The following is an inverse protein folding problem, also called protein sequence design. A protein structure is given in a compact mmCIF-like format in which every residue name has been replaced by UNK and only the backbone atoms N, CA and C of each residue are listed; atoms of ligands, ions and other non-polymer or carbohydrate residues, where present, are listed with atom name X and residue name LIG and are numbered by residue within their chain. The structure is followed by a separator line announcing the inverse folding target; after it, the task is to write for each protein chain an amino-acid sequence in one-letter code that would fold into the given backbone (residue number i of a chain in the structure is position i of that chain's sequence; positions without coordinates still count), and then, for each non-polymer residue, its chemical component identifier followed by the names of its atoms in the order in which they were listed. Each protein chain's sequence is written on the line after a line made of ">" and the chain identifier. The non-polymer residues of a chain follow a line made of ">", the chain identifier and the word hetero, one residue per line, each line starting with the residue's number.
data_IF_897979386729
#
_entry.id   IF_897979386729
#
_cell.length_a   1.000
_cell.length_b   1.000
_cell.length_c   1.000
_cell.angle_alpha   90.00
_cell.angle_beta   90.00
_cell.angle_gamma   90.00
#
_symmetry.space_group_name_H-M   'P 1'
#
loop_
_entity.id
_entity.type
_entity.pdbx_description
1 polymer ?
#
# COMPACT_ATOMS: atom_id res chain seq x y z
N UNK A 1 -3.10 20.56 -10.49
CA UNK A 1 -3.46 19.66 -9.86
C UNK A 1 -3.45 18.80 -8.57
N UNK A 2 -4.39 19.09 -7.46
CA UNK A 2 -3.79 18.56 -6.23
C UNK A 2 -3.77 17.22 -6.36
N UNK A 3 -2.34 16.32 -6.48
CA UNK A 3 -2.35 15.18 -6.23
C UNK A 3 -2.92 14.47 -4.99
N UNK A 4 -4.21 14.63 -4.73
CA UNK A 4 -4.32 13.85 -3.07
C UNK A 4 -5.15 12.40 -3.29
N UNK A 5 -4.25 11.81 -2.30
CA UNK A 5 -4.42 10.46 -1.97
C UNK A 5 -6.00 10.47 -1.20
N UNK A 6 -6.55 9.13 -1.29
CA UNK A 6 -8.23 8.96 -0.30
C UNK A 6 -7.55 8.15 0.48
N UNK A 7 -7.89 9.20 1.74
CA UNK A 7 -8.06 8.98 3.00
C UNK A 7 -7.91 7.48 3.41
N UNK A 8 -7.62 6.60 4.72
CA UNK A 8 -7.60 5.53 4.19
C UNK A 8 -9.10 4.78 5.40
N UNK A 9 -9.70 5.74 5.67
CA UNK A 9 -10.94 5.75 6.62
C UNK A 9 -11.84 5.70 5.25
N UNK A 10 -11.73 6.73 4.57
CA UNK A 10 -13.14 6.86 3.06
C UNK A 10 -12.60 5.84 2.58
N UNK A 11 -11.28 4.94 2.39
CA UNK A 11 -11.01 3.47 1.57
C UNK A 11 -11.47 2.63 1.93
N UNK A 12 -11.45 2.29 3.23
CA UNK A 12 -11.97 1.38 4.29
C UNK A 12 -14.30 1.32 4.50
N UNK A 13 -14.36 2.76 4.06
CA UNK A 13 -15.84 2.66 3.97
C UNK A 13 -16.57 2.36 2.83
N UNK A 14 -15.84 2.98 1.75
CA UNK A 14 -15.88 2.56 0.20
C UNK A 14 -16.11 1.10 -0.02
N UNK A 15 -15.10 0.41 0.61
CA UNK A 15 -14.87 -1.22 0.32
C UNK A 15 -15.90 -1.82 0.84
N UNK A 16 -16.19 -2.93 0.43
CA UNK A 16 -16.81 -4.30 0.54
C UNK A 16 -15.64 -5.48 1.67
N UNK A 17 -15.04 -4.74 2.31
CA UNK A 17 -13.72 -5.73 2.89
C UNK A 17 -14.87 -5.81 4.39
N UNK A 18 -14.74 -7.05 4.79
CA UNK A 18 -15.19 -7.23 6.12
C UNK A 18 -14.97 -6.65 7.10
N UNK A 19 -16.06 -6.47 7.98
CA UNK A 19 -15.66 -5.80 9.00
C UNK A 19 -15.00 -5.68 9.92
N UNK A 20 -14.24 -7.09 10.76
CA UNK A 20 -13.10 -7.60 10.78
C UNK A 20 -11.75 -7.09 10.15
N UNK A 21 -12.06 -7.29 9.29
CA UNK A 21 -10.11 -6.84 8.51
C UNK A 21 -10.72 -5.19 8.46
N UNK A 22 -11.94 -4.55 8.24
CA UNK A 22 -11.26 -3.16 8.29
C UNK A 22 -10.84 -2.57 9.64
N UNK A 23 -11.51 -3.46 10.82
CA UNK A 23 -11.37 -3.08 12.31
C UNK A 23 -9.42 -3.66 12.12
N UNK A 24 -9.17 -4.87 11.56
CA UNK A 24 -7.50 -4.92 12.07
C UNK A 24 -6.55 -4.04 11.29
N UNK A 25 -7.13 -3.10 9.50
CA UNK A 25 -6.33 -1.98 8.74
C UNK A 25 -6.63 -1.22 9.66
N UNK A 26 -7.42 -0.75 10.80
CA UNK A 26 -7.15 0.59 11.43
C UNK A 26 -6.67 0.22 12.77
N UNK A 27 -6.49 -0.84 13.36
CA UNK A 27 -5.40 -1.43 14.40
C UNK A 27 -3.90 -1.43 13.89
N UNK A 28 -3.83 -1.52 12.92
CA UNK A 28 -2.52 -1.63 11.74
C UNK A 28 -2.19 -0.44 11.95
N UNK A 29 -2.70 0.67 11.43
CA UNK A 29 -2.45 2.44 11.89
C UNK A 29 -1.85 2.63 12.86
N UNK A 30 -2.13 1.90 14.53
CA UNK A 30 -1.91 1.85 15.74
C UNK A 30 -0.61 1.18 16.07
N UNK A 31 -0.04 0.73 15.58
CA UNK A 31 1.29 -0.11 15.58
C UNK A 31 0.42 -1.78 16.09
N UNK A 32 -0.88 -2.10 16.31
CA UNK A 32 -1.41 -3.71 16.66
C UNK A 32 -1.30 -4.36 15.67
N UNK A 33 -0.86 -5.61 15.45
CA UNK A 33 -0.77 -6.69 15.11
C UNK A 33 -1.91 -7.50 14.92
N UNK A 34 -2.73 -8.34 14.22
CA UNK A 34 -3.52 -8.33 13.72
C UNK A 34 -3.41 -10.12 12.70
N UNK A 35 -3.77 -11.03 13.14
CA UNK A 35 -3.75 -12.50 12.38
C UNK A 35 -4.51 -12.05 10.90
N UNK A 36 -5.44 -11.44 10.44
CA UNK A 36 -5.71 -11.06 9.42
C UNK A 36 -5.05 -10.35 8.71
N UNK A 37 -3.90 -9.89 8.49
CA UNK A 37 -2.77 -9.27 8.21
C UNK A 37 -1.79 -9.94 8.42
N UNK A 38 -0.77 -10.37 7.69
CA UNK A 38 -0.13 -11.46 7.46
C UNK A 38 1.19 -10.99 6.97
N UNK A 39 1.97 -10.70 7.88
CA UNK A 39 3.69 -10.39 6.75
C UNK A 39 4.72 -10.25 7.83
N UNK A 40 6.23 -10.24 7.32
CA UNK A 40 7.42 -10.60 8.25
C UNK A 40 7.34 -9.46 9.15
N UNK A 41 7.73 -9.30 10.53
CA UNK A 41 7.66 -8.21 11.58
C UNK A 41 8.76 -7.17 11.21
N UNK A 42 9.98 -7.06 10.10
CA UNK A 42 11.03 -6.80 9.36
C UNK A 42 10.32 -5.24 8.75
N UNK A 43 9.63 -5.98 8.04
CA UNK A 43 8.66 -5.02 7.19
C UNK A 43 7.59 -4.06 7.81
N UNK A 44 8.18 -2.32 7.16
CA UNK A 44 7.70 -1.02 7.92
C UNK A 44 6.16 -0.98 7.65
N UNK A 45 5.21 -1.36 8.82
CA UNK A 45 3.80 -1.20 9.05
C UNK A 45 3.44 0.11 7.74
N UNK A 46 3.37 1.33 7.80
CA UNK A 46 3.64 1.97 6.55
C UNK A 46 3.39 1.73 5.70
N UNK A 47 4.34 0.75 5.03
CA UNK A 47 4.23 0.35 3.69
C UNK A 47 3.43 -0.86 3.76
N UNK A 48 3.52 -1.85 4.61
CA UNK A 48 2.01 -3.02 4.37
C UNK A 48 0.71 -1.96 4.36
N UNK A 49 0.37 -1.06 4.95
CA UNK A 49 -0.72 -0.25 5.03
C UNK A 49 -0.65 0.69 3.46
N UNK A 50 0.34 1.10 3.05
CA UNK A 50 -0.01 1.42 1.63
C UNK A 50 -0.34 0.45 0.89
N UNK A 51 0.30 -0.70 0.83
CA UNK A 51 -0.42 -1.83 -0.33
C UNK A 51 -1.50 -1.94 0.24
N UNK A 52 -2.08 -2.16 1.67
CA UNK A 52 -3.53 -2.53 1.78
C UNK A 52 -4.87 -1.35 1.14
N UNK A 53 -4.22 0.08 0.90
CA UNK A 53 -4.92 1.37 0.64
C UNK A 53 -4.88 1.04 -0.64
N UNK A 54 -4.02 0.93 -1.82
CA UNK A 54 -3.84 0.24 -3.29
C UNK A 54 -5.08 -0.82 -3.54
N UNK A 55 -4.77 -1.68 -2.81
CA UNK A 55 -6.27 -2.86 -2.74
C UNK A 55 -7.46 -2.63 -2.61
N UNK A 56 -7.97 -1.63 -1.53
CA UNK A 56 -8.86 -1.11 -1.08
C UNK A 56 -9.44 0.01 -2.19
N UNK A 57 -8.71 0.78 -2.88
CA UNK A 57 -8.91 1.45 -3.59
C UNK A 57 -9.11 0.93 -5.40
N UNK A 58 -8.47 0.14 -5.52
CA UNK A 58 -8.70 -0.60 -7.00
C UNK A 58 -9.71 -1.41 -6.84
N UNK A 59 -10.04 -2.72 -5.68
CA UNK A 59 -10.58 -3.41 -5.65
C UNK A 59 -12.01 -3.20 -4.59
N UNK A 60 -12.69 -1.52 -4.73
CA UNK A 60 -13.57 -1.44 -3.70
C UNK A 60 -15.03 -2.91 -2.84
N UNK A 61 -15.05 -3.79 -4.32
CA UNK A 61 -16.26 -4.60 -4.24
C UNK A 61 -15.46 -5.96 -4.18
N UNK A 62 -14.42 -5.91 -4.04
CA UNK A 62 -13.78 -7.49 -3.84
C UNK A 62 -14.28 -7.81 -1.79
N UNK A 63 -14.73 -8.38 -1.21
CA UNK A 63 -15.11 -8.97 -0.15
C UNK A 63 -13.71 -9.66 0.95
N UNK A 64 -12.91 -8.48 1.01
CA UNK A 64 -11.31 -9.38 1.80
C UNK A 64 -11.65 -9.41 2.94
N UNK A 65 -11.26 -10.69 3.89
CA UNK A 65 -11.25 -10.98 4.86
C UNK A 65 -10.40 -11.27 5.59
N UNK A 66 -9.08 -11.75 4.92
CA UNK A 66 -7.35 -11.52 5.34
C UNK A 66 -6.51 -11.07 4.07
N UNK A 67 -5.10 -10.70 4.51
CA UNK A 67 -4.36 -10.35 3.45
C UNK A 67 -3.07 -11.18 4.20
N UNK A 68 -2.24 -11.83 2.99
CA UNK A 68 -0.74 -12.07 3.42
C UNK A 68 -0.07 -11.53 2.44
N UNK A 69 1.18 -10.64 2.95
CA UNK A 69 2.19 -9.52 1.99
C UNK A 69 3.48 -10.52 2.52
N UNK A 70 4.42 -10.88 0.97
CA UNK A 70 5.35 -11.16 1.37
C UNK A 70 6.30 -10.40 0.25
N UNK A 71 7.74 -9.50 0.74
CA UNK A 71 7.98 -8.45 0.08
C UNK A 71 9.04 -7.84 0.66
N UNK A 72 9.97 -7.25 -0.07
CA UNK A 72 11.26 -6.65 0.24
C UNK A 72 11.32 -5.36 0.51
N UNK A 73 11.69 -4.29 1.53
CA UNK A 73 11.98 -2.98 1.66
C UNK A 73 13.25 -1.96 1.45
N UNK A 74 13.41 -1.24 0.72
CA UNK A 74 13.81 0.15 0.88
C UNK A 74 14.06 0.61 1.49
N UNK A 75 14.67 1.88 1.24
CA UNK A 75 14.31 3.31 1.52
C UNK A 75 13.09 3.96 1.05
N UNK A 76 13.30 3.77 -0.32
CA UNK A 76 12.21 4.42 -1.44
C UNK A 76 10.60 3.31 -1.90
N UNK A 77 11.41 1.86 -1.48
CA UNK A 77 10.99 0.78 -2.37
C UNK A 77 10.12 -0.18 -1.64
N UNK A 78 9.15 -0.54 -2.09
CA UNK A 78 8.41 -1.84 -1.79
C UNK A 78 8.11 -2.49 -2.68
N UNK A 79 8.40 -3.96 -2.85
CA UNK A 79 8.20 -4.61 -3.89
C UNK A 79 8.05 -6.29 -3.15
N UNK A 80 7.00 -6.58 -4.27
CA UNK A 80 6.38 -8.00 -3.62
C UNK A 80 5.08 -8.13 -4.25
N UNK A 81 4.59 -9.53 -3.01
CA UNK A 81 3.17 -10.02 -3.27
C UNK A 81 2.05 -9.59 -2.47
N UNK A 82 1.09 -9.58 -2.98
CA UNK A 82 -0.13 -9.61 -2.25
C UNK A 82 -1.06 -10.96 -1.89
N UNK A 83 -1.49 -11.24 -1.16
CA UNK A 83 -2.42 -12.61 -1.52
C UNK A 83 -3.14 -12.24 -0.62
N UNK A 84 -4.83 -12.18 -1.22
CA UNK A 84 -5.99 -11.93 -0.45
C UNK A 84 -6.83 -12.62 -0.80
N UNK A 85 -7.43 -13.29 0.68
CA UNK A 85 -8.79 -14.51 0.97
C UNK A 85 -7.83 -15.44 1.07
N UNK A 86 -6.33 -16.06 0.94
CA UNK A 86 -5.98 -17.29 1.42
C UNK A 86 -5.74 -17.75 -0.11
N UNK A 87 -5.00 -16.43 -0.92
CA UNK A 87 -4.74 -16.73 -2.03
C UNK A 87 -5.65 -17.11 -3.35
N UNK A 88 -7.25 -16.64 -2.62
CA UNK A 88 -8.17 -16.58 -3.72
C UNK A 88 -7.45 -15.23 -4.83
N UNK A 89 -7.11 -14.20 -4.50
CA UNK A 89 -6.34 -13.29 -5.50
C UNK A 89 -5.43 -13.11 -4.51
N UNK A 90 -4.41 -12.92 -5.46
CA UNK A 90 -2.76 -12.65 -5.77
C UNK A 90 -2.73 -11.14 -6.85
N UNK A 91 -1.57 -10.23 -6.53
CA UNK A 91 -1.23 -9.03 -6.75
C UNK A 91 0.35 -9.24 -6.95
N UNK A 92 0.73 -9.03 -7.81
CA UNK A 92 2.50 -8.31 -7.68
C UNK A 92 2.49 -6.71 -7.74
N UNK A 93 3.42 -6.62 -6.57
CA UNK A 93 3.26 -5.05 -6.57
C UNK A 93 4.85 -4.25 -6.58
N UNK A 94 4.82 -3.07 -7.26
CA UNK A 94 6.14 -2.56 -6.83
C UNK A 94 5.48 -0.62 -6.70
N UNK A 95 5.69 -0.43 -5.44
CA UNK A 95 5.79 0.90 -4.47
C UNK A 95 6.83 1.24 -4.70
N UNK A 96 7.31 2.41 -5.46
CA UNK A 96 8.72 3.37 -5.86
C UNK A 96 8.31 4.87 -5.41
N UNK A 97 8.49 5.23 -4.50
CA UNK A 97 8.36 6.87 -4.46
C UNK A 97 9.32 7.64 -5.46
N UNK A 98 10.71 6.95 -5.78
CA UNK A 98 11.58 7.78 -5.83
C UNK A 98 11.55 7.68 -7.47
N UNK A 99 10.85 6.42 -8.23
CA UNK A 99 10.68 6.29 -9.29
C UNK A 99 9.44 7.27 -9.55
N UNK A 100 8.59 7.81 -8.94
CA UNK A 100 7.47 8.95 -9.12
C UNK A 100 8.02 9.93 -8.76
N UNK A 101 8.85 10.81 -8.13
CA UNK A 101 9.48 11.89 -7.59
C UNK A 101 10.42 11.56 -9.02
N UNK A 102 10.69 10.97 -9.84
CA UNK A 102 11.84 10.97 -11.61
C UNK A 102 10.59 11.17 -12.48
N UNK A 103 9.70 10.46 -12.21
CA UNK A 103 8.64 11.02 -13.39
C UNK A 103 7.68 12.25 -13.38
N UNK A 104 8.04 12.93 -11.86
CA UNK A 104 7.50 14.60 -11.96
C UNK A 104 8.27 15.44 -12.51
N UNK A 105 9.95 15.17 -12.36
CA UNK A 105 11.09 15.69 -12.39
C UNK A 105 11.43 16.62 -11.20
N UNK A 106 10.76 15.95 -9.95
CA UNK A 106 10.96 16.64 -8.51
C UNK A 106 12.52 16.00 -8.65
N UNK A 107 13.19 16.92 -8.19
CA UNK A 107 14.31 17.21 -7.87
C UNK A 107 14.62 17.70 -5.60
N UNK A 108 15.18 17.57 -5.50
CA UNK A 108 15.96 17.75 -3.84
C UNK A 108 17.09 18.87 -4.31
N UNK A 109 17.31 19.22 -3.42
CA UNK A 109 18.52 20.01 -2.90
C UNK A 109 19.92 19.79 -3.58
N UNK A 110 19.59 18.65 -3.82
CA UNK A 110 21.36 18.11 -4.50
C UNK A 110 20.97 17.34 -5.87
N UNK A 111 19.84 17.79 -6.33
CA UNK A 111 19.52 17.42 -7.60
C UNK A 111 19.01 15.64 -8.03
N UNK A 112 18.98 15.11 -6.63
CA UNK A 112 18.66 14.14 -6.29
C UNK A 112 16.86 13.84 -6.84
N UNK A 113 16.02 12.40 -6.91
CA UNK A 113 15.04 12.56 -6.68
C UNK A 113 14.30 12.60 -5.86
N UNK A 114 13.40 13.85 -5.33
CA UNK A 114 12.98 13.82 -4.26
C UNK A 114 11.60 12.93 -3.77
N UNK A 115 12.33 11.76 -3.43
CA UNK A 115 11.41 10.65 -2.92
C UNK A 115 10.69 11.34 -1.42
N UNK A 116 10.95 12.03 -0.79
CA UNK A 116 10.18 12.16 0.08
C UNK A 116 9.18 13.03 0.27
N UNK A 117 9.43 13.81 -0.80
CA UNK A 117 7.88 14.76 -1.55
C UNK A 117 6.99 13.98 -2.10
N UNK A 118 7.64 13.03 -3.14
CA UNK A 118 7.01 11.70 -3.41
C UNK A 118 6.39 11.31 -2.08
N UNK A 119 6.49 10.73 -1.53
CA UNK A 119 6.05 9.86 -0.19
C UNK A 119 5.00 10.85 0.36
N UNK A 120 5.13 11.90 0.76
CA UNK A 120 4.04 13.18 1.37
C UNK A 120 2.84 13.12 0.41
N UNK A 121 3.20 13.37 -0.94
CA UNK A 121 2.01 14.28 -1.69
C UNK A 121 1.23 13.22 -1.70
N UNK A 122 2.00 11.79 -2.72
CA UNK A 122 1.21 10.56 -3.03
C UNK A 122 1.05 9.61 -2.55
N UNK A 123 1.66 9.26 -0.83
CA UNK A 123 1.41 8.56 -0.27
C UNK A 123 1.49 6.78 -0.58
N UNK A 124 0.48 6.33 -0.50
CA UNK A 124 0.19 5.14 -1.14
C UNK A 124 0.39 4.79 -2.95
N UNK A 125 0.01 6.01 -3.62
CA UNK A 125 -0.18 6.07 -5.10
C UNK A 125 1.33 6.30 -5.84
N UNK A 126 1.87 5.80 -4.78
CA UNK A 126 3.58 5.67 -5.76
C UNK A 126 3.89 4.27 -6.18
N UNK A 127 2.84 3.56 -6.89
CA UNK A 127 2.68 2.27 -7.37
C UNK A 127 3.30 2.15 -8.93
N UNK A 128 4.55 1.60 -9.43
CA UNK A 128 5.26 1.59 -10.49
C UNK A 128 4.21 -0.04 -11.30
N UNK A 129 4.00 -0.47 -10.54
CA UNK A 129 3.74 -2.34 -10.53
C UNK A 129 2.47 -1.85 -9.69
N UNK A 130 1.29 -2.53 -10.03
CA UNK A 130 0.10 -3.38 -9.55
C UNK A 130 -0.35 -4.13 -10.48
N UNK A 131 -0.55 -5.51 -10.69
CA UNK A 131 -1.00 -6.49 -11.52
C UNK A 131 -1.44 -7.57 -10.65
N UNK A 132 -2.82 -8.08 -11.26
CA UNK A 132 -3.04 -9.30 -10.78
C UNK A 132 -2.70 -10.90 -11.50
N UNK A 133 -2.19 -11.40 -10.55
CA UNK A 133 -1.59 -12.67 -11.10
C UNK A 133 -2.51 -14.18 -10.99
N UNK A 134 -3.25 -13.64 -10.12
CA UNK A 134 -4.10 -14.55 -10.17
C UNK A 134 -5.72 -14.41 -9.43
#
# INVERSE_FOLDING_TARGET
>A
MTHSFIPLEDLLDASQAHSSFKVAVQDLTKGKHSPLIQFHPALPAVKVRRVISQLLEMEPQLHVRNVKIEAVSGCSTFIGTLEVNDGEHVYQFEWDCRWKAKELGWQDFLGMPDQSRAAREFDYRCFRKWERIK
#
